data_IF_558676592176
#
_entry.id   IF_558676592176
#
_cell.length_a   1.000
_cell.length_b   1.000
_cell.length_c   1.000
_cell.angle_alpha   90.00
_cell.angle_beta   90.00
_cell.angle_gamma   90.00
#
_symmetry.space_group_name_H-M   'P 1'
#
loop_
_entity.id
_entity.type
_entity.pdbx_description
1 polymer ?
#
# COMPACT_ATOMS: atom_id res chain seq x y z
N UNK A 1 -22.66 2.84 -24.89
CA UNK A 1 -21.26 2.94 -24.92
C UNK A 1 -21.02 3.06 -23.63
N UNK A 2 -20.01 2.07 -23.04
CA UNK A 2 -19.48 1.84 -22.08
C UNK A 2 -18.24 2.48 -21.53
N UNK A 3 -18.75 3.72 -20.93
CA UNK A 3 -17.46 4.42 -19.96
C UNK A 3 -16.65 3.25 -19.92
N UNK A 4 -15.09 3.32 -20.47
CA UNK A 4 -14.28 2.52 -20.00
C UNK A 4 -13.30 3.23 -18.77
N UNK A 5 -13.48 2.28 -17.71
CA UNK A 5 -13.02 3.14 -16.31
C UNK A 5 -11.79 3.52 -16.75
N UNK A 6 -11.35 4.25 -16.02
CA UNK A 6 -9.70 4.84 -16.14
C UNK A 6 -9.45 4.52 -15.09
N UNK A 7 -8.51 3.26 -14.83
CA UNK A 7 -8.22 2.57 -13.87
C UNK A 7 -6.65 3.67 -13.25
N UNK A 8 -6.84 4.27 -12.29
CA UNK A 8 -6.25 4.81 -11.40
C UNK A 8 -4.50 3.72 -11.56
N UNK A 9 -3.11 4.69 -11.21
CA UNK A 9 -2.10 3.77 -10.97
C UNK A 9 -1.97 2.61 -10.06
N UNK A 10 -2.72 3.50 -8.84
CA UNK A 10 -2.84 2.90 -7.61
C UNK A 10 -4.22 1.72 -7.41
N UNK A 11 -4.90 2.00 -8.35
CA UNK A 11 -5.95 0.88 -8.98
C UNK A 11 -5.01 -0.88 -9.51
N UNK A 12 -4.03 -0.44 -10.29
CA UNK A 12 -3.42 -1.43 -10.73
C UNK A 12 -2.60 -2.00 -9.90
N UNK A 13 -1.91 -0.74 -9.34
CA UNK A 13 -0.86 -1.62 -7.86
C UNK A 13 -1.48 -2.39 -7.08
N UNK A 14 -2.98 -2.12 -6.50
CA UNK A 14 -4.22 -3.03 -5.46
C UNK A 14 -4.07 -4.08 -6.22
N UNK A 15 -4.80 -4.42 -6.87
CA UNK A 15 -5.38 -5.28 -8.04
C UNK A 15 -4.15 -6.37 -8.03
N UNK A 16 -2.73 -5.80 -8.67
CA UNK A 16 -1.72 -6.76 -8.64
C UNK A 16 -0.94 -7.43 -7.12
N UNK A 17 -1.33 -6.81 -5.97
CA UNK A 17 -1.61 -7.13 -4.97
C UNK A 17 -1.98 -8.11 -4.59
N UNK A 18 -3.55 -7.79 -3.77
CA UNK A 18 -4.43 -9.07 -4.20
C UNK A 18 -4.21 -9.99 -4.94
N UNK A 19 -4.21 -10.29 -6.23
CA UNK A 19 -3.58 -11.43 -7.12
C UNK A 19 -2.52 -12.12 -6.50
N UNK A 20 -2.05 -11.84 -5.55
CA UNK A 20 -0.90 -12.23 -4.74
C UNK A 20 -1.32 -13.13 -3.74
N UNK A 21 -2.64 -12.32 -3.02
CA UNK A 21 -3.08 -12.90 -2.15
C UNK A 21 -4.26 -14.19 -2.38
N UNK A 22 -4.68 -14.36 -3.84
CA UNK A 22 -5.47 -15.39 -4.08
C UNK A 22 -4.60 -16.31 -4.54
N UNK A 23 -3.23 -16.25 -5.19
CA UNK A 23 -1.99 -17.26 -4.93
C UNK A 23 -2.15 -18.18 -3.86
N UNK A 24 -2.51 -17.38 -2.66
CA UNK A 24 -2.53 -18.12 -1.56
C UNK A 24 -3.71 -18.46 -0.68
N UNK A 25 -4.53 -18.50 -1.67
CA UNK A 25 -6.29 -19.09 -1.52
C UNK A 25 -6.51 -18.09 -0.40
N UNK A 26 -5.78 -16.80 0.24
CA UNK A 26 -6.49 -15.95 0.96
C UNK A 26 -7.74 -14.93 0.16
N UNK A 27 -8.30 -14.36 0.65
CA UNK A 27 -9.12 -12.99 0.91
C UNK A 27 -8.89 -12.05 0.49
N UNK A 28 -8.48 -11.01 -0.35
CA UNK A 28 -7.88 -9.74 0.10
C UNK A 28 -8.83 -8.98 -0.46
N UNK A 29 -9.44 -7.94 0.36
CA UNK A 29 -9.94 -6.59 -0.79
C UNK A 29 -9.20 -5.39 -0.92
N UNK A 30 -9.71 -4.52 -1.89
CA UNK A 30 -8.80 -3.32 -1.63
C UNK A 30 -10.03 -2.60 -1.03
N UNK A 31 -9.16 -1.64 -0.04
CA UNK A 31 -10.07 -0.42 0.73
C UNK A 31 -9.91 0.94 0.32
N UNK A 32 -10.55 2.03 0.24
CA UNK A 32 -9.86 3.23 1.06
C UNK A 32 -8.58 2.89 2.43
N UNK A 33 -7.56 3.53 2.52
CA UNK A 33 -7.09 3.58 3.84
C UNK A 33 -7.86 4.19 4.84
N UNK A 34 -8.47 4.94 4.30
CA UNK A 34 -8.96 5.95 5.96
C UNK A 34 -10.31 5.69 6.37
N UNK A 35 -10.78 4.34 5.44
CA UNK A 35 -11.62 2.86 6.33
C UNK A 35 -11.19 2.33 7.29
N UNK A 36 -9.74 2.33 7.19
CA UNK A 36 -8.54 1.11 7.94
C UNK A 36 -8.52 2.15 9.15
N UNK A 37 -8.00 3.66 9.63
CA UNK A 37 -7.74 3.89 10.33
C UNK A 37 -8.54 4.70 11.17
N UNK A 38 -8.21 5.48 12.52
CA UNK A 38 -8.80 6.11 13.32
C UNK A 38 -8.29 7.63 13.45
N UNK A 39 -9.38 8.83 13.70
CA UNK A 39 -9.13 10.07 14.16
C UNK A 39 -7.73 10.79 13.46
N UNK A 40 -7.05 11.40 13.84
CA UNK A 40 -6.35 11.97 12.97
C UNK A 40 -5.10 11.60 12.14
N UNK A 41 -4.97 10.66 11.71
CA UNK A 41 -4.65 10.12 11.15
C UNK A 41 -5.08 10.05 9.64
N UNK A 42 -6.57 10.25 9.67
CA UNK A 42 -7.49 10.60 8.31
C UNK A 42 -7.37 11.18 6.82
N UNK A 43 -6.62 12.41 7.14
CA UNK A 43 -6.11 13.62 6.55
C UNK A 43 -4.63 12.93 5.93
N UNK A 44 -4.07 12.11 6.37
CA UNK A 44 -2.85 11.78 5.47
C UNK A 44 -3.11 10.05 4.55
N UNK A 45 -4.14 9.92 5.38
CA UNK A 45 -4.77 8.33 4.86
C UNK A 45 -5.90 9.10 3.68
N UNK A 46 -5.87 10.37 3.40
CA UNK A 46 -7.31 10.73 2.28
C UNK A 46 -6.27 10.40 0.85
N UNK A 47 -7.62 9.53 0.26
CA UNK A 47 -7.12 9.37 -1.24
C UNK A 47 -6.33 8.10 -1.47
N UNK A 48 -5.69 7.47 -0.67
CA UNK A 48 -4.89 6.47 -0.64
C UNK A 48 -5.41 5.18 -0.40
N UNK A 49 -5.37 3.88 -1.18
CA UNK A 49 -5.75 2.73 -1.62
C UNK A 49 -4.91 1.79 -0.20
N UNK A 50 -5.46 0.96 -0.11
CA UNK A 50 -5.36 -0.35 0.24
C UNK A 50 -5.58 -1.63 0.27
N UNK A 51 -4.72 -2.76 0.13
CA UNK A 51 -5.17 -4.00 -0.05
C UNK A 51 -5.34 -4.67 1.90
N UNK A 52 -5.89 -5.53 2.22
CA UNK A 52 -6.49 -5.95 2.99
C UNK A 52 -6.60 -7.47 2.99
N UNK A 53 -6.13 -7.92 3.80
CA UNK A 53 -6.33 -9.45 3.76
C UNK A 53 -6.33 -10.05 5.25
N UNK A 54 -7.09 -10.25 5.56
CA UNK A 54 -7.75 -10.22 7.40
C UNK A 54 -7.19 -11.05 7.67
N UNK A 55 -7.43 -12.48 7.69
CA UNK A 55 -7.38 -13.96 8.32
C UNK A 55 -5.59 -13.44 8.72
N UNK A 56 -4.73 -13.02 8.06
CA UNK A 56 -3.34 -12.46 8.21
C UNK A 56 -3.15 -11.30 9.36
N UNK A 57 -4.35 -10.40 9.31
CA UNK A 57 -3.86 -9.12 9.79
C UNK A 57 -2.81 -8.71 8.80
N UNK A 58 -3.23 -7.76 8.27
CA UNK A 58 -2.01 -7.48 6.54
C UNK A 58 -2.51 -6.37 6.26
N UNK A 59 -2.12 -5.60 5.70
CA UNK A 59 -2.57 -4.73 5.28
C UNK A 59 -1.33 -4.03 4.76
N UNK A 60 -1.50 -3.87 2.84
CA UNK A 60 -0.94 -3.00 1.97
C UNK A 60 -0.85 -2.11 1.14
N UNK A 61 -0.21 -0.89 1.79
CA UNK A 61 -1.02 0.20 1.51
C UNK A 61 -0.15 1.14 -0.14
N UNK A 62 -1.09 1.14 -0.51
CA UNK A 62 -0.53 1.55 -2.06
C UNK A 62 -0.27 3.27 -1.62
N UNK A 63 1.48 3.31 -1.96
CA UNK A 63 1.88 4.89 -2.34
C UNK A 63 1.42 5.10 -3.75
N UNK A 64 0.58 6.22 -3.80
CA UNK A 64 1.06 7.30 -5.48
C UNK A 64 2.62 7.99 -5.32
N UNK A 65 2.76 7.72 -7.05
CA UNK A 65 4.08 8.64 -6.77
C UNK A 65 3.85 10.22 -6.42
N UNK A 66 2.82 10.80 -6.18
CA UNK A 66 2.89 12.12 -5.95
C UNK A 66 2.40 11.86 -4.32
N UNK A 67 2.47 11.04 -3.56
CA UNK A 67 2.51 11.03 -2.09
C UNK A 67 3.74 10.61 -1.53
N UNK A 68 4.33 11.60 -0.56
CA UNK A 68 5.63 11.14 -0.13
C UNK A 68 5.11 10.31 1.44
N UNK A 69 6.50 9.47 1.75
CA UNK A 69 6.37 8.84 2.51
C UNK A 69 6.26 9.15 4.14
N UNK A 70 6.33 10.30 4.59
CA UNK A 70 6.43 10.65 5.85
C UNK A 70 4.67 11.20 6.24
N UNK A 71 4.13 10.67 5.06
CA UNK A 71 2.64 11.05 5.50
C UNK A 71 1.98 9.71 5.93
N UNK A 72 2.51 8.70 5.76
CA UNK A 72 2.14 7.09 6.44
C UNK A 72 2.12 7.37 7.59
N UNK A 73 3.03 7.66 8.25
CA UNK A 73 3.64 6.92 9.69
C UNK A 73 2.51 7.46 11.10
N UNK A 74 1.44 8.18 10.93
CA UNK A 74 0.30 8.16 11.42
C UNK A 74 -0.45 7.18 11.75
N UNK A 75 -0.88 6.87 9.79
CA UNK A 75 -1.74 6.11 9.48
C UNK A 75 -0.88 4.11 10.00
N UNK A 76 0.02 4.12 9.55
CA UNK A 76 0.95 2.80 9.75
C UNK A 76 0.56 2.58 11.46
N UNK A 77 0.76 3.88 12.15
CA UNK A 77 1.02 3.59 14.01
C UNK A 77 -0.31 2.96 14.38
N UNK A 78 -1.52 3.75 13.69
CA UNK A 78 -2.81 3.51 14.09
C UNK A 78 -3.03 1.73 13.67
N UNK A 79 -2.69 1.53 12.46
CA UNK A 79 -2.96 0.02 12.35
C UNK A 79 -1.56 -1.05 13.08
N UNK A 80 -0.38 -0.78 13.49
CA UNK A 80 -0.19 -1.42 14.41
C UNK A 80 -0.87 -1.28 15.57
N UNK A 81 -1.24 -0.68 16.00
CA UNK A 81 -1.65 -0.40 17.51
C UNK A 81 -2.78 -1.59 17.57
N UNK A 82 -3.26 -1.23 16.62
CA UNK A 82 -4.65 -2.85 16.33
C UNK A 82 -4.15 -4.06 15.90
N UNK A 83 -2.73 -4.04 15.87
CA UNK A 83 -1.85 -5.62 15.58
C UNK A 83 -2.40 -6.12 13.60
N UNK A 84 -1.85 -5.02 13.46
CA UNK A 84 -1.94 -5.04 12.23
C UNK A 84 -0.63 -5.32 11.55
N UNK A 85 -0.24 -5.78 10.73
CA UNK A 85 1.30 -5.87 9.54
C UNK A 85 1.28 -5.47 8.54
N UNK A 86 2.09 -4.28 8.78
CA UNK A 86 1.74 -3.48 7.36
C UNK A 86 2.71 -3.36 6.49
N UNK A 87 2.81 -3.14 5.32
CA UNK A 87 3.39 -3.01 3.96
C UNK A 87 3.22 -1.94 3.10
N UNK A 88 4.57 -1.30 3.22
CA UNK A 88 4.10 -0.24 1.87
C UNK A 88 4.33 -0.29 0.62
N UNK A 89 3.77 -0.63 -0.81
CA UNK A 89 3.95 -0.24 -2.19
C UNK A 89 4.62 0.46 -2.22
N UNK A 90 6.07 1.19 -2.66
CA UNK A 90 6.84 2.20 -2.47
C UNK A 90 7.11 2.10 -3.99
N UNK A 91 6.73 3.12 -4.93
CA UNK A 91 7.24 3.54 -6.33
C UNK A 91 8.36 2.71 -6.01
N UNK A 92 9.49 2.19 -7.17
CA UNK A 92 10.82 2.02 -7.35
C UNK A 92 11.67 3.33 -7.03
N UNK A 93 11.26 4.64 -7.85
CA UNK A 93 11.93 5.53 -7.73
C UNK A 93 11.95 7.14 -6.43
N UNK A 94 10.74 5.93 -5.46
CA UNK A 94 10.77 6.57 -4.03
C UNK A 94 11.59 5.95 -2.67
N UNK A 95 12.14 4.74 -3.28
CA UNK A 95 12.62 3.84 -2.32
C UNK A 95 13.14 4.34 -1.12
N UNK A 96 14.07 5.29 -1.46
CA UNK A 96 15.70 5.90 -0.86
C UNK A 96 15.09 6.96 0.43
N UNK A 97 13.93 7.73 -0.52
CA UNK A 97 13.19 8.80 0.45
C UNK A 97 12.49 7.87 1.68
N UNK A 98 11.27 6.86 0.81
CA UNK A 98 10.69 6.11 1.68
C UNK A 98 11.19 5.48 2.95
N UNK A 99 12.35 4.99 2.73
CA UNK A 99 13.63 4.42 3.63
C UNK A 99 13.90 5.57 4.78
N UNK A 100 14.58 6.84 4.46
CA UNK A 100 14.77 7.80 5.46
C UNK A 100 13.56 8.38 6.03
N UNK A 101 12.08 8.66 5.64
CA UNK A 101 11.31 8.89 6.23
C UNK A 101 10.47 7.93 6.93
N UNK A 102 10.97 6.66 6.92
CA UNK A 102 9.68 5.63 7.63
C UNK A 102 10.74 4.71 8.54
N UNK A 103 11.79 5.24 8.54
CA UNK A 103 13.00 4.66 9.47
C UNK A 103 12.44 4.78 11.20
N UNK A 104 12.08 3.30 11.65
CA UNK A 104 11.52 2.86 12.89
C UNK A 104 9.59 3.14 13.24
N UNK A 105 9.72 3.05 11.76
CA UNK A 105 8.05 3.13 11.67
C UNK A 105 7.39 1.57 11.61
N UNK A 106 6.53 1.08 11.91
CA UNK A 106 6.65 -0.51 12.09
C UNK A 106 5.86 -0.83 10.73
N UNK A 107 6.68 -0.87 10.03
CA UNK A 107 6.23 -1.04 8.66
C UNK A 107 7.50 -2.17 8.14
N UNK A 108 6.61 -2.53 7.05
CA UNK A 108 7.93 -3.27 5.60
C UNK A 108 7.70 -2.45 4.47
N UNK A 109 8.65 -2.17 3.50
CA UNK A 109 8.58 -1.85 2.29
C UNK A 109 8.54 -2.55 1.21
N UNK A 110 7.52 -2.47 -0.08
CA UNK A 110 7.84 -3.20 -1.39
C UNK A 110 8.11 -2.63 -2.24
N UNK A 111 9.42 -2.20 -2.88
CA UNK A 111 9.36 -1.81 -3.87
C UNK A 111 8.59 -2.08 -5.22
N UNK A 112 7.52 -1.41 -5.73
CA UNK A 112 6.97 -1.44 -7.40
C UNK A 112 7.41 -0.82 -8.31
N UNK A 113 7.72 -1.55 -9.82
CA UNK A 113 7.47 -1.02 -11.16
C UNK A 113 6.59 -1.44 -12.05
N UNK A 114 6.59 -0.22 -13.10
CA UNK A 114 5.89 -1.23 -14.38
C UNK A 114 6.79 -1.87 -15.39
N UNK A 115 6.84 -3.36 -15.59
CA UNK A 115 6.77 -3.78 -16.95
C UNK A 115 7.28 -2.97 -18.37
N UNK A 116 7.92 -2.83 -19.41
CA UNK A 116 6.86 -2.27 -20.48
C UNK A 116 5.67 -3.22 -21.06
N UNK A 117 5.46 -4.57 -20.35
CA UNK A 117 4.14 -4.65 -20.84
C UNK A 117 3.09 -4.02 -20.19
N UNK A 118 2.92 -2.85 -19.25
CA UNK A 118 2.06 -2.34 -18.56
C UNK A 118 1.89 -3.23 -16.90
N UNK A 119 2.53 -4.43 -17.02
CA UNK A 119 2.67 -5.65 -15.94
C UNK A 119 3.31 -4.65 -14.77
N UNK A 120 2.50 -4.80 -13.29
CA UNK A 120 2.62 -4.20 -11.77
C UNK A 120 3.53 -5.39 -11.68
N UNK A 121 5.17 -5.09 -11.24
CA UNK A 121 6.26 -6.40 -10.77
C UNK A 121 6.37 -5.50 -9.58
N UNK A 122 6.78 -6.66 -8.31
CA UNK A 122 6.82 -6.49 -7.08
C UNK A 122 8.83 -6.99 -6.97
N UNK A 123 9.49 -6.05 -5.78
CA UNK A 123 10.85 -6.55 -5.65
C UNK A 123 10.08 -6.87 -3.90
N UNK A 124 11.71 -7.44 -3.30
CA UNK A 124 11.60 -8.31 -2.18
C UNK A 124 11.59 -6.63 -1.00
N UNK A 125 10.74 -7.48 -0.01
CA UNK A 125 10.54 -7.08 1.21
C UNK A 125 11.88 -6.01 1.75
N UNK A 126 11.51 -5.03 2.40
CA UNK A 126 12.95 -4.20 3.55
C UNK A 126 12.14 -3.51 4.34
N UNK A 127 13.05 -3.51 5.19
CA UNK A 127 13.04 -2.65 6.82
C UNK A 127 13.31 -1.39 6.39
N UNK A 128 12.81 -0.37 6.20
CA UNK A 128 13.01 0.96 6.88
C UNK A 128 14.53 1.09 7.37
#
# INVERSE_FOLDING_TARGET
>A
MAAQATWTESDRVATAAMAGYARQLENAVTAPLIEMVDGTANDAAAGLLCTVAGERRAVEIVLDNTVQADHLTAPIWSLDQRGWNVTVLVPLSQMGEAHTSLRGVPCTLQPWWRMNSGDVVFGSLETP
#
